data_IF_949045149816
#
_entry.id   IF_949045149816
#
_cell.length_a   1.000
_cell.length_b   1.000
_cell.length_c   1.000
_cell.angle_alpha   90.00
_cell.angle_beta   90.00
_cell.angle_gamma   90.00
#
_symmetry.space_group_name_H-M   'P 1'
#
loop_
_entity.id
_entity.type
_entity.pdbx_description
1 polymer ?
#
# COMPACT_ATOMS: atom_id res chain seq x y z
N UNK A 1 45.49 60.36 35.81
CA UNK A 1 44.02 61.35 35.96
C UNK A 1 43.64 61.37 34.44
N UNK A 2 42.65 60.93 33.74
CA UNK A 2 41.38 59.71 34.15
C UNK A 2 41.09 59.36 32.63
N UNK A 3 41.02 58.16 32.33
CA UNK A 3 39.58 57.70 32.28
C UNK A 3 38.86 57.02 30.92
N UNK A 4 38.40 55.36 31.04
CA UNK A 4 37.15 55.56 30.35
C UNK A 4 37.47 55.32 28.87
N UNK A 5 37.09 54.27 27.89
CA UNK A 5 36.03 53.29 28.39
C UNK A 5 36.41 52.21 27.60
N UNK A 6 36.16 51.00 28.44
CA UNK A 6 36.01 49.53 28.05
C UNK A 6 34.43 49.26 27.29
N UNK A 7 35.05 48.38 26.15
CA UNK A 7 33.88 47.57 26.38
C UNK A 7 34.54 46.79 25.09
N UNK A 8 34.89 44.82 25.13
CA UNK A 8 35.15 44.04 24.57
C UNK A 8 33.69 43.62 24.02
N UNK A 9 34.69 43.57 22.54
CA UNK A 9 33.84 42.87 21.10
C UNK A 9 34.36 41.24 20.67
N UNK A 10 34.85 40.58 21.64
CA UNK A 10 34.91 38.92 22.05
C UNK A 10 33.38 38.37 21.29
N UNK A 11 32.87 38.64 20.10
CA UNK A 11 32.11 37.44 19.33
C UNK A 11 32.19 36.38 19.05
N UNK A 12 31.88 35.27 19.86
CA UNK A 12 32.09 33.78 19.82
C UNK A 12 30.95 33.40 18.86
N UNK A 13 31.74 32.91 17.54
CA UNK A 13 31.15 32.46 16.49
C UNK A 13 30.70 30.95 17.22
N UNK A 14 29.57 30.98 17.83
CA UNK A 14 28.64 29.62 17.69
C UNK A 14 28.22 29.20 16.54
N UNK A 15 29.29 28.55 15.49
CA UNK A 15 28.73 27.58 15.14
C UNK A 15 27.61 26.46 15.43
N UNK A 16 26.23 26.68 14.41
CA UNK A 16 25.37 26.09 15.58
C UNK A 16 25.56 24.90 13.95
N UNK A 17 26.15 24.00 13.96
CA UNK A 17 25.91 22.76 13.52
C UNK A 17 24.25 23.19 13.51
N UNK A 18 23.34 23.47 12.66
CA UNK A 18 21.95 22.66 12.06
C UNK A 18 22.45 21.18 11.60
N UNK A 19 21.99 19.88 12.26
CA UNK A 19 22.43 18.73 11.84
C UNK A 19 20.81 18.91 10.57
N UNK A 20 21.46 18.69 9.30
CA UNK A 20 20.43 19.11 8.26
C UNK A 20 19.77 17.37 8.75
N UNK A 21 18.22 17.51 9.22
CA UNK A 21 17.22 16.33 8.99
C UNK A 21 17.03 16.59 7.75
N UNK A 22 17.57 15.36 7.44
CA UNK A 22 16.92 15.49 5.91
C UNK A 22 15.36 15.36 5.82
N UNK A 23 15.03 16.51 4.77
CA UNK A 23 13.69 16.59 4.58
C UNK A 23 13.29 15.27 3.63
N UNK A 24 11.87 14.96 4.08
CA UNK A 24 11.29 13.70 3.60
C UNK A 24 11.64 14.17 2.51
N UNK A 25 12.13 13.27 1.17
CA UNK A 25 12.19 13.41 -0.51
C UNK A 25 10.21 14.23 -1.12
N UNK A 26 9.53 13.52 -0.07
CA UNK A 26 8.46 13.60 -0.47
C UNK A 26 6.97 14.17 0.60
N UNK A 27 6.68 15.48 0.53
CA UNK A 27 5.87 16.10 1.24
C UNK A 27 4.22 16.05 1.70
N UNK A 28 4.09 15.55 0.66
CA UNK A 28 2.25 14.96 0.48
C UNK A 28 2.52 14.03 1.25
N UNK A 29 0.89 13.91 2.17
CA UNK A 29 1.09 12.53 3.24
C UNK A 29 -0.61 13.06 3.52
N UNK A 30 -1.28 12.07 3.75
CA UNK A 30 -2.65 11.51 4.68
C UNK A 30 -2.77 10.29 5.09
N UNK A 31 -2.90 11.50 6.71
CA UNK A 31 -3.16 9.91 7.50
C UNK A 31 -4.97 10.12 7.85
N UNK A 32 -5.79 9.16 7.45
CA UNK A 32 -7.48 9.53 8.00
C UNK A 32 -7.76 8.30 8.94
N UNK A 33 -8.03 8.67 10.08
CA UNK A 33 -8.84 8.31 11.06
C UNK A 33 -10.53 7.57 10.58
N UNK A 34 -10.65 6.77 10.04
CA UNK A 34 -12.29 6.50 9.63
C UNK A 34 -12.97 6.17 10.80
N UNK A 35 -14.18 6.75 10.63
CA UNK A 35 -14.85 7.32 11.85
C UNK A 35 -14.36 8.18 12.83
N UNK A 36 -13.33 8.61 13.23
CA UNK A 36 -13.01 9.11 13.73
C UNK A 36 -13.56 10.88 14.01
N UNK A 37 -14.05 11.50 14.93
CA UNK A 37 -14.87 12.51 14.91
C UNK A 37 -13.94 14.30 14.60
N UNK A 38 -12.37 13.75 15.15
CA UNK A 38 -11.52 14.83 15.89
C UNK A 38 -10.24 14.44 15.30
N UNK A 39 -8.99 15.63 15.20
CA UNK A 39 -7.78 14.68 14.88
C UNK A 39 -7.35 14.48 15.72
N UNK A 40 -6.22 13.25 15.75
CA UNK A 40 -5.81 12.62 16.66
C UNK A 40 -4.37 12.43 16.41
N UNK A 41 -3.21 12.41 17.55
CA UNK A 41 -1.95 12.37 17.08
C UNK A 41 -1.85 10.75 17.72
N UNK A 42 -0.99 10.01 17.02
CA UNK A 42 -0.44 8.65 17.35
C UNK A 42 0.71 9.00 18.54
N UNK A 43 1.07 7.48 19.05
CA UNK A 43 2.62 7.68 19.67
C UNK A 43 3.37 7.73 19.35
N UNK A 44 3.54 7.45 17.80
CA UNK A 44 4.58 7.72 16.97
C UNK A 44 4.35 9.20 16.42
N UNK A 45 4.18 10.15 17.19
CA UNK A 45 3.56 11.57 16.50
C UNK A 45 2.88 11.85 15.07
N UNK A 46 2.39 10.90 14.60
CA UNK A 46 1.85 10.73 13.35
C UNK A 46 0.37 11.64 13.55
N UNK A 47 0.41 12.80 12.89
CA UNK A 47 -1.10 13.55 12.75
C UNK A 47 -2.30 12.87 11.87
N UNK A 48 -3.63 11.78 12.49
CA UNK A 48 -4.39 11.65 12.08
C UNK A 48 -5.38 12.58 11.82
N UNK A 49 -6.10 12.93 10.98
CA UNK A 49 -6.98 13.84 10.32
C UNK A 49 -8.75 13.13 10.99
N UNK A 50 -9.38 14.07 11.20
CA UNK A 50 -10.88 13.64 11.74
C UNK A 50 -11.36 12.96 10.22
N UNK A 51 -12.41 11.77 10.37
CA UNK A 51 -12.68 11.05 9.04
C UNK A 51 -13.60 12.21 8.06
N UNK A 52 -13.08 12.15 6.68
CA UNK A 52 -12.92 13.15 5.54
C UNK A 52 -12.66 12.57 4.47
N UNK A 53 -13.26 13.13 3.50
CA UNK A 53 -13.58 12.88 2.24
C UNK A 53 -14.27 11.71 1.35
N UNK A 54 -15.27 10.81 2.27
CA UNK A 54 -16.05 9.99 2.18
C UNK A 54 -17.24 10.41 1.36
N UNK A 55 -17.64 9.57 0.72
CA UNK A 55 -19.22 9.83 -0.46
C UNK A 55 -20.06 9.79 0.56
N UNK A 56 -20.34 8.60 1.54
CA UNK A 56 -21.40 7.87 2.42
C UNK A 56 -21.03 7.28 3.73
N UNK A 57 -21.93 6.42 4.18
CA UNK A 57 -22.03 5.76 5.36
C UNK A 57 -22.26 6.32 6.68
N UNK A 58 -21.95 5.31 7.67
CA UNK A 58 -21.69 5.71 9.42
C UNK A 58 -20.51 4.94 9.60
N UNK A 59 -20.97 6.09 10.99
CA UNK A 59 -19.45 5.09 12.21
C UNK A 59 -19.64 4.74 13.01
N UNK A 60 -18.94 3.92 13.35
CA UNK A 60 -19.05 3.42 14.58
C UNK A 60 -17.62 3.22 15.30
N UNK A 61 -17.54 2.51 16.38
CA UNK A 61 -16.60 2.49 17.40
C UNK A 61 -16.73 1.20 17.61
N UNK A 62 -15.50 0.34 17.08
CA UNK A 62 -15.43 -1.33 16.88
C UNK A 62 -15.57 -1.94 18.77
N UNK A 63 -16.11 -2.95 19.11
CA UNK A 63 -16.73 -3.68 19.98
C UNK A 63 -15.51 -3.98 20.97
N UNK A 64 -14.44 -3.78 21.29
CA UNK A 64 -13.07 -3.73 22.13
C UNK A 64 -12.05 -2.74 21.61
N UNK A 65 -12.81 -1.88 21.65
CA UNK A 65 -11.30 -0.63 21.52
C UNK A 65 -10.33 -0.42 22.33
N UNK A 66 -10.46 -0.87 23.42
CA UNK A 66 -8.97 -1.21 24.40
C UNK A 66 -7.94 -2.71 23.53
N UNK A 67 -8.33 -3.06 22.98
CA UNK A 67 -8.04 -3.86 22.24
C UNK A 67 -6.33 -3.37 21.55
N UNK A 68 -7.37 -2.63 20.95
CA UNK A 68 -6.34 -1.74 19.26
C UNK A 68 -5.72 -0.51 20.31
N UNK A 69 -4.00 -0.45 19.91
CA UNK A 69 -3.08 0.60 20.82
C UNK A 69 -3.59 2.05 20.18
N UNK A 70 -4.05 1.61 18.56
CA UNK A 70 -3.56 2.93 17.87
C UNK A 70 -5.03 4.05 17.90
N UNK A 71 -5.28 4.99 17.91
CA UNK A 71 -6.39 5.86 17.77
C UNK A 71 -7.07 5.99 16.75
N UNK A 72 -6.62 5.41 15.50
CA UNK A 72 -7.11 5.23 14.38
C UNK A 72 -7.63 3.46 13.65
N UNK A 73 -7.16 3.02 15.05
CA UNK A 73 -7.82 1.41 14.63
C UNK A 73 -9.13 1.30 15.64
N UNK A 74 -9.43 2.14 16.67
CA UNK A 74 -10.56 1.93 17.27
C UNK A 74 -11.93 2.53 17.00
N UNK A 75 -12.01 3.13 15.68
CA UNK A 75 -13.10 3.83 14.82
C UNK A 75 -13.16 3.09 13.86
N UNK A 76 -14.40 2.89 12.85
CA UNK A 76 -14.19 2.27 11.73
C UNK A 76 -15.69 3.28 10.89
N UNK A 77 -15.57 3.35 9.59
CA UNK A 77 -16.58 3.94 9.16
C UNK A 77 -17.18 2.50 8.00
N UNK A 78 -18.76 2.43 8.25
CA UNK A 78 -19.17 1.14 7.44
C UNK A 78 -20.26 1.72 6.55
N UNK A 79 -20.32 1.29 5.33
CA UNK A 79 -21.16 1.88 4.54
C UNK A 79 -22.57 0.79 4.28
N UNK A 80 -23.36 0.89 5.12
CA UNK A 80 -25.39 0.52 4.55
C UNK A 80 -25.57 0.54 2.94
N UNK A 81 -26.21 -0.27 3.15
CA UNK A 81 -27.05 -0.15 1.79
C UNK A 81 -27.43 0.85 1.50
N UNK A 82 -28.20 1.39 2.48
CA UNK A 82 -28.71 2.99 2.78
C UNK A 82 -27.98 4.07 1.98
N UNK A 83 -26.92 3.76 1.77
CA UNK A 83 -25.59 4.80 1.23
C UNK A 83 -25.59 4.14 0.17
N UNK A 84 -26.24 3.44 -0.66
CA UNK A 84 -25.72 2.80 -1.99
C UNK A 84 -24.39 1.89 -2.09
N UNK A 85 -24.58 1.20 -3.31
CA UNK A 85 -23.94 -0.16 -3.31
C UNK A 85 -22.09 0.25 -3.33
N UNK A 86 -21.77 1.35 -4.00
CA UNK A 86 -20.66 2.08 -3.81
C UNK A 86 -20.55 3.18 -3.63
N UNK A 87 -19.33 3.22 -2.27
CA UNK A 87 -19.01 4.47 -1.56
C UNK A 87 -17.39 4.53 -1.47
N UNK A 88 -17.46 5.47 -1.53
CA UNK A 88 -15.62 6.02 -1.90
C UNK A 88 -14.79 7.02 -0.80
N UNK A 89 -13.84 6.61 -0.58
CA UNK A 89 -12.57 8.53 -0.05
C UNK A 89 -12.23 8.28 -1.58
N UNK A 90 -12.48 9.98 -1.89
CA UNK A 90 -12.13 10.86 -2.91
C UNK A 90 -11.02 11.87 -2.19
N UNK A 91 -10.01 12.07 -2.52
CA UNK A 91 -8.98 13.30 -2.21
C UNK A 91 -8.20 13.33 -3.15
N UNK A 92 -7.99 14.71 -2.80
CA UNK A 92 -7.74 15.39 -4.12
C UNK A 92 -6.37 15.08 -3.97
N UNK A 93 -5.44 14.81 -4.75
CA UNK A 93 -3.68 14.48 -5.13
C UNK A 93 -3.73 14.86 -6.35
N UNK A 94 -2.04 15.50 -6.16
CA UNK A 94 -1.59 15.88 -7.69
C UNK A 94 -1.17 14.44 -8.46
N UNK A 95 -0.91 14.51 -9.56
CA UNK A 95 -0.59 13.72 -10.67
C UNK A 95 0.84 13.13 -9.81
N UNK A 96 0.91 11.36 -9.83
CA UNK A 96 2.25 11.20 -9.32
C UNK A 96 1.58 9.78 -8.93
N UNK A 97 2.79 9.05 -7.86
CA UNK A 97 3.03 7.23 -7.98
C UNK A 97 2.78 7.74 -6.18
N UNK A 98 1.80 6.87 -5.24
CA UNK A 98 1.54 6.72 -4.00
C UNK A 98 1.63 5.24 -3.35
N UNK A 99 2.15 5.70 -2.10
CA UNK A 99 2.11 4.20 -1.64
C UNK A 99 0.71 4.23 -0.47
N UNK A 100 -0.26 3.53 -0.38
CA UNK A 100 -1.63 3.71 -0.02
C UNK A 100 -1.66 2.80 1.46
N UNK A 101 -2.14 2.60 2.34
CA UNK A 101 -2.06 1.85 3.22
C UNK A 101 -3.60 2.03 3.76
N UNK A 102 -4.31 0.41 3.92
CA UNK A 102 -5.81 0.64 4.37
C UNK A 102 -5.71 -0.62 5.97
N UNK A 103 -6.42 0.37 7.18
CA UNK A 103 -6.51 -0.53 7.90
C UNK A 103 -8.07 -1.44 7.79
N UNK A 104 -8.59 -2.57 8.05
CA UNK A 104 -10.04 -3.03 7.80
C UNK A 104 -9.96 -3.67 9.10
N UNK A 105 -10.86 -3.77 10.06
CA UNK A 105 -11.37 -4.94 11.04
C UNK A 105 -13.03 -4.94 11.09
N UNK A 106 -13.83 -5.60 11.76
CA UNK A 106 -14.65 -5.81 11.83
C UNK A 106 -15.42 -5.87 13.53
N UNK A 107 -14.37 -6.75 14.41
CA UNK A 107 -14.37 -6.71 15.75
C UNK A 107 -15.96 -6.63 15.97
N UNK A 108 -16.95 -7.15 15.40
CA UNK A 108 -18.24 -7.26 15.41
C UNK A 108 -18.82 -5.72 16.39
N UNK A 109 -18.37 -4.78 15.50
CA UNK A 109 -18.97 -3.45 15.86
C UNK A 109 -20.13 -3.26 16.18
N UNK A 110 -21.29 -4.10 15.51
CA UNK A 110 -22.92 -3.90 15.01
C UNK A 110 -23.13 -4.95 15.77
N UNK A 111 -22.78 -6.43 16.66
CA UNK A 111 -22.98 -6.96 17.15
C UNK A 111 -23.89 -8.29 16.86
N UNK A 112 -23.44 -8.40 15.91
CA UNK A 112 -24.46 -9.45 14.42
C UNK A 112 -23.26 -10.90 14.79
N UNK A 113 -22.06 -10.68 15.23
CA UNK A 113 -21.35 -11.76 15.12
C UNK A 113 -20.96 -12.34 13.15
N UNK A 114 -21.40 -11.41 12.24
CA UNK A 114 -21.09 -11.37 11.15
C UNK A 114 -20.34 -10.51 10.36
N UNK A 115 -18.66 -10.63 9.81
CA UNK A 115 -17.84 -10.19 9.02
C UNK A 115 -18.86 -10.13 7.61
N UNK A 116 -18.51 -8.33 6.99
CA UNK A 116 -19.13 -8.34 5.93
C UNK A 116 -18.61 -8.86 4.60
N UNK A 117 -19.29 -9.09 3.42
CA UNK A 117 -18.18 -9.56 2.32
C UNK A 117 -18.66 -8.44 1.92
N UNK A 118 -17.24 -8.00 1.23
CA UNK A 118 -17.28 -6.88 0.16
C UNK A 118 -16.10 -6.53 -0.60
N UNK A 119 -16.00 -5.40 -2.00
CA UNK A 119 -14.89 -5.62 -2.36
C UNK A 119 -14.91 -4.34 -2.54
N UNK A 120 -12.67 -4.60 -2.90
CA UNK A 120 -12.30 -2.42 -2.63
C UNK A 120 -11.50 -2.56 -4.19
N UNK A 121 -11.53 -1.52 -4.24
CA UNK A 121 -10.93 -1.01 -5.48
C UNK A 121 -9.83 0.21 -5.09
N UNK A 122 -9.27 0.58 -5.71
CA UNK A 122 -8.12 1.82 -5.71
C UNK A 122 -7.94 2.27 -7.03
N UNK A 123 -8.10 3.20 -7.86
CA UNK A 123 -8.33 4.00 -9.24
C UNK A 123 -9.04 3.12 -10.00
N UNK A 124 -9.94 2.66 -9.83
CA UNK A 124 -11.72 1.70 -10.45
C UNK A 124 -10.88 1.01 -10.59
N UNK A 125 -9.37 0.06 -10.17
CA UNK A 125 -8.95 -1.23 -10.10
C UNK A 125 -9.34 -2.43 -9.22
N UNK A 126 -9.88 -3.02 -9.13
CA UNK A 126 -10.04 -3.90 -8.04
C UNK A 126 -8.90 -4.75 -7.43
N UNK A 127 -8.43 -4.66 -6.03
CA UNK A 127 -7.57 -5.13 -5.00
C UNK A 127 -7.53 -5.43 -4.33
N UNK A 128 -8.81 -5.87 -3.60
CA UNK A 128 -9.55 -6.75 -2.86
C UNK A 128 -10.68 -7.20 -2.73
N UNK A 129 -11.04 -8.60 -2.07
CA UNK A 129 -11.95 -9.44 -1.93
C UNK A 129 -12.33 -9.97 -0.42
N UNK A 130 -12.93 -9.26 0.52
CA UNK A 130 -13.61 -9.76 1.24
C UNK A 130 -14.77 -10.95 1.75
N UNK A 131 -14.55 -11.62 2.23
CA UNK A 131 -15.63 -12.72 1.99
C UNK A 131 -15.49 -13.03 3.41
N UNK A 132 -17.20 -12.94 3.65
CA UNK A 132 -17.23 -13.69 5.29
C UNK A 132 -17.74 -15.18 5.02
N UNK A 133 -17.11 -16.10 6.03
CA UNK A 133 -16.69 -15.63 7.55
C UNK A 133 -15.76 -14.97 7.42
N UNK A 134 -14.88 -14.47 7.76
CA UNK A 134 -13.58 -13.79 7.92
C UNK A 134 -12.95 -14.64 9.06
N UNK A 135 -11.53 -15.06 8.76
CA UNK A 135 -10.82 -15.84 9.87
C UNK A 135 -10.65 -14.95 11.23
N UNK A 136 -10.81 -15.33 12.29
CA UNK A 136 -11.15 -14.87 13.72
C UNK A 136 -9.88 -13.96 13.83
N UNK A 137 -8.37 -14.51 13.89
CA UNK A 137 -7.46 -13.18 13.80
C UNK A 137 -7.70 -12.18 12.77
N UNK A 138 -8.42 -12.09 11.71
CA UNK A 138 -8.62 -10.78 10.72
C UNK A 138 -10.15 -9.78 11.49
N UNK A 139 -11.06 -10.73 11.90
CA UNK A 139 -11.94 -10.41 12.04
C UNK A 139 -11.95 -9.00 13.34
N UNK A 140 -11.24 -9.84 14.50
CA UNK A 140 -11.00 -9.34 15.42
C UNK A 140 -9.59 -8.18 16.16
N UNK A 141 -8.64 -8.92 15.14
CA UNK A 141 -7.58 -7.81 15.01
C UNK A 141 -7.26 -7.14 14.17
N UNK A 142 -7.73 -7.02 12.99
CA UNK A 142 -7.62 -6.55 11.58
C UNK A 142 -6.91 -6.42 11.07
N UNK A 143 -6.49 -6.06 9.77
CA UNK A 143 -5.51 -6.05 9.00
C UNK A 143 -4.98 -5.07 8.03
N UNK A 144 -3.99 -4.76 8.00
CA UNK A 144 -3.56 -3.46 7.34
C UNK A 144 -3.14 -4.13 5.70
N UNK A 145 -3.52 -3.69 4.59
CA UNK A 145 -3.33 -3.91 3.37
C UNK A 145 -2.41 -2.95 2.30
N UNK A 146 -1.42 -3.21 1.66
CA UNK A 146 -0.50 -2.08 1.41
C UNK A 146 -0.14 -2.22 -0.33
N UNK A 147 -0.23 -0.65 -0.84
CA UNK A 147 -0.42 -0.64 -2.01
C UNK A 147 0.52 0.53 -2.67
N UNK A 148 0.55 0.29 -4.19
CA UNK A 148 1.30 1.29 -4.35
C UNK A 148 0.85 1.50 -5.94
N UNK A 149 0.00 2.21 -6.51
CA UNK A 149 -0.45 2.73 -7.90
C UNK A 149 -0.25 4.51 -7.84
N UNK A 150 0.02 4.79 -9.25
CA UNK A 150 -0.28 6.30 -9.98
C UNK A 150 -2.17 6.71 -9.91
N UNK A 151 -1.81 7.54 -9.51
CA UNK A 151 -2.97 8.83 -9.79
C UNK A 151 -2.78 10.09 -10.79
N UNK A 152 -3.59 10.29 -11.86
CA UNK A 152 -3.34 10.52 -12.96
C UNK A 152 -4.16 12.02 -13.26
N UNK A 153 -5.44 12.07 -12.69
CA UNK A 153 -6.36 13.36 -12.62
C UNK A 153 -6.90 14.15 -12.11
N UNK A 154 -6.28 13.99 -10.75
CA UNK A 154 -5.95 14.93 -9.59
C UNK A 154 -6.87 14.33 -8.02
N UNK A 155 -7.16 12.89 -8.14
CA UNK A 155 -8.32 12.41 -7.48
C UNK A 155 -7.78 11.10 -7.42
N UNK A 156 -7.70 10.68 -6.19
CA UNK A 156 -7.53 9.13 -5.52
C UNK A 156 -8.67 8.89 -5.15
N UNK A 157 -9.19 7.83 -5.88
CA UNK A 157 -10.23 6.97 -5.65
C UNK A 157 -10.02 5.72 -4.66
N UNK A 158 -10.46 5.42 -3.32
CA UNK A 158 -10.54 3.82 -2.28
C UNK A 158 -12.08 4.14 -2.59
N UNK A 159 -12.56 2.91 -3.42
CA UNK A 159 -14.15 2.60 -3.54
C UNK A 159 -13.87 1.43 -2.75
N UNK A 160 -15.50 1.17 -2.81
CA UNK A 160 -15.99 -0.08 -1.83
C UNK A 160 -17.24 -0.68 -2.16
N UNK A 161 -17.40 -1.87 -2.24
CA UNK A 161 -18.68 -2.39 -3.01
C UNK A 161 -19.40 -3.34 -2.27
N UNK A 162 -20.61 -3.12 -2.21
CA UNK A 162 -21.33 -3.67 -1.17
C UNK A 162 -21.96 -5.13 -1.52
N UNK A 163 -21.51 -6.24 -1.08
CA UNK A 163 -21.98 -7.74 -1.41
C UNK A 163 -23.37 -8.02 -1.09
N UNK A 164 -24.35 -8.45 -1.63
CA UNK A 164 -25.43 -8.48 -1.13
C UNK A 164 -26.38 -7.29 -0.09
N UNK A 165 -26.59 -7.72 1.52
CA UNK A 165 -26.60 -6.68 2.59
C UNK A 165 -25.79 -6.48 2.89
N UNK A 166 -24.26 -6.96 2.88
CA UNK A 166 -23.20 -6.75 3.90
C UNK A 166 -22.07 -5.26 3.71
N UNK A 167 -22.22 -4.33 5.05
CA UNK A 167 -21.64 -2.92 4.53
C UNK A 167 -20.24 -3.42 4.76
N UNK A 168 -19.65 -2.60 3.76
CA UNK A 168 -18.10 -2.80 3.62
C UNK A 168 -17.49 -1.56 4.65
N UNK A 169 -16.60 -2.07 5.50
CA UNK A 169 -15.83 -1.24 6.86
C UNK A 169 -14.91 -0.78 6.47
N UNK A 170 -14.17 -0.16 6.78
CA UNK A 170 -12.56 0.53 6.69
C UNK A 170 -12.29 1.40 7.81
N UNK A 171 -11.36 0.96 8.92
CA UNK A 171 -10.91 1.81 10.14
C UNK A 171 -10.07 2.83 9.76
N UNK A 172 -8.90 2.66 9.47
CA UNK A 172 -7.88 3.95 8.64
C UNK A 172 -7.52 3.67 7.07
N UNK A 173 -7.25 4.74 6.73
CA UNK A 173 -6.52 5.82 4.86
C UNK A 173 -5.73 5.68 5.49
N UNK A 174 -4.79 5.66 4.69
CA UNK A 174 -2.92 6.47 4.76
C UNK A 174 -2.21 6.27 2.97
N UNK A 175 -2.04 7.60 2.42
CA UNK A 175 -1.66 8.29 1.61
C UNK A 175 -0.11 8.56 1.58
N UNK A 176 0.73 8.45 0.63
CA UNK A 176 2.27 9.14 0.81
C UNK A 176 2.52 8.70 -0.47
N UNK A 177 3.20 10.31 -1.00
CA UNK A 177 3.64 10.50 -2.18
C UNK A 177 5.24 9.63 -2.48
N UNK A 178 5.44 8.98 -3.05
CA UNK A 178 6.92 8.03 -3.40
C UNK A 178 6.94 8.55 -4.69
N UNK A 179 8.56 7.75 -4.49
CA UNK A 179 9.49 8.33 -6.03
C UNK A 179 8.69 7.60 -6.71
N UNK A 180 8.36 8.51 -8.43
CA UNK A 180 7.48 7.85 -9.41
C UNK A 180 8.33 6.59 -10.40
N UNK A 181 9.64 6.30 -9.95
CA UNK A 181 10.37 4.98 -10.27
C UNK A 181 10.38 4.30 -9.61
N UNK A 182 9.94 4.31 -7.87
CA UNK A 182 10.11 3.02 -7.29
C UNK A 182 9.45 1.79 -7.84
N UNK A 183 10.35 0.94 -7.03
CA UNK A 183 10.45 -0.99 -7.58
C UNK A 183 9.62 -0.67 -8.74
N UNK A 184 10.89 -0.34 -9.91
CA UNK A 184 11.07 -0.97 -11.15
C UNK A 184 9.91 -0.44 -11.92
N UNK A 185 9.37 0.69 -11.67
CA UNK A 185 8.45 1.46 -12.22
C UNK A 185 8.53 1.84 -13.85
N UNK A 186 10.13 1.95 -14.28
CA UNK A 186 11.02 2.30 -15.23
C UNK A 186 10.13 1.15 -16.30
N UNK A 187 10.64 0.02 -15.18
CA UNK A 187 10.55 -1.18 -16.43
C UNK A 187 8.81 -1.56 -16.37
N UNK A 188 8.09 -1.86 -15.42
CA UNK A 188 6.53 -2.21 -15.36
C UNK A 188 5.56 -1.07 -15.85
N UNK A 189 6.06 0.12 -16.15
CA UNK A 189 5.27 1.30 -16.66
C UNK A 189 4.32 1.47 -15.01
N UNK A 190 3.14 1.89 -15.96
CA UNK A 190 2.02 2.93 -15.17
C UNK A 190 0.52 2.35 -15.34
N UNK A 191 0.56 0.63 -15.62
CA UNK A 191 -0.29 -0.17 -16.01
C UNK A 191 -0.69 -1.32 -14.67
N UNK A 192 0.24 -1.03 -13.84
CA UNK A 192 -0.33 -2.16 -12.71
C UNK A 192 -0.32 -1.34 -10.95
N UNK A 193 -1.23 -1.90 -10.27
CA UNK A 193 -1.13 -1.87 -8.96
C UNK A 193 -0.75 -2.54 -8.45
N UNK A 194 0.63 -2.24 -7.38
CA UNK A 194 1.86 -3.49 -6.80
C UNK A 194 0.82 -3.23 -5.26
N UNK A 195 0.26 -4.78 -5.08
CA UNK A 195 -0.61 -5.22 -3.61
C UNK A 195 0.77 -6.09 -2.90
N UNK A 196 0.96 -5.23 -1.73
CA UNK A 196 1.58 -6.25 -0.83
C UNK A 196 1.15 -7.43 -0.32
N UNK A 197 2.02 -8.91 -0.79
CA UNK A 197 1.81 -10.03 -0.25
C UNK A 197 2.73 -10.27 1.00
N UNK A 198 3.33 -9.28 1.09
CA UNK A 198 4.81 -9.98 2.35
C UNK A 198 5.98 -8.48 1.76
N UNK A 199 6.20 -7.81 2.83
CA UNK A 199 7.34 -7.10 3.26
C UNK A 199 8.08 -7.47 4.50
N UNK A 200 9.10 -8.16 4.71
CA UNK A 200 9.95 -9.00 5.11
C UNK A 200 11.06 -8.63 5.40
N UNK A 201 11.50 -8.18 7.23
CA UNK A 201 12.71 -7.79 7.17
C UNK A 201 13.69 -9.05 8.46
N UNK A 202 14.16 -10.03 7.87
CA UNK A 202 14.60 -10.93 8.08
C UNK A 202 15.65 -10.79 9.50
N UNK A 203 14.91 -11.59 10.32
CA UNK A 203 15.83 -11.68 11.98
C UNK A 203 15.44 -10.73 13.02
N UNK A 204 14.10 -9.88 12.58
CA UNK A 204 13.84 -8.70 12.79
C UNK A 204 12.25 -9.15 13.29
N UNK A 205 12.29 -8.51 14.25
CA UNK A 205 10.73 -8.30 14.78
C UNK A 205 9.84 -7.09 13.75
N UNK A 206 8.45 -7.31 13.76
CA UNK A 206 7.93 -6.08 13.16
C UNK A 206 8.12 -5.12 13.82
N UNK A 207 8.41 -3.96 12.37
CA UNK A 207 8.47 -2.72 12.41
C UNK A 207 8.27 -1.59 11.77
N UNK A 208 8.35 -0.27 11.84
CA UNK A 208 7.66 0.58 11.21
C UNK A 208 6.92 1.17 11.76
N UNK A 209 6.25 2.48 10.75
CA UNK A 209 5.04 3.15 11.35
C UNK A 209 3.52 2.07 11.63
N UNK A 210 3.23 2.84 13.02
CA UNK A 210 2.02 1.98 13.53
C UNK A 210 2.79 0.80 14.60
N UNK A 211 4.15 0.51 14.55
CA UNK A 211 5.04 -0.51 15.64
C UNK A 211 6.44 0.21 16.04
N UNK A 212 7.18 0.86 15.79
CA UNK A 212 8.12 1.13 16.18
C UNK A 212 8.23 2.73 15.38
N UNK A 213 9.67 3.40 16.10
CA UNK A 213 10.13 4.85 16.16
C UNK A 213 10.85 4.68 14.25
N UNK A 214 11.19 4.07 14.28
CA UNK A 214 12.01 3.59 12.88
C UNK A 214 11.62 4.23 11.85
N UNK A 215 12.54 4.90 10.96
CA UNK A 215 12.02 5.94 9.66
C UNK A 215 12.40 5.17 8.51
N UNK A 216 11.16 4.86 7.97
CA UNK A 216 10.73 4.82 6.21
C UNK A 216 10.55 5.72 6.02
N UNK A 217 11.26 6.45 4.67
CA UNK A 217 10.81 7.65 3.89
C UNK A 217 9.51 7.56 2.80
N UNK A 218 9.33 6.29 2.37
CA UNK A 218 7.67 5.68 2.07
C UNK A 218 6.76 5.41 3.25
N UNK A 219 7.31 5.41 4.59
CA UNK A 219 5.91 5.16 5.28
C UNK A 219 6.04 3.81 5.59
N UNK A 220 6.66 2.68 5.00
CA UNK A 220 6.62 0.69 4.67
C UNK A 220 6.43 0.70 6.09
N UNK A 221 5.68 -0.52 6.73
CA UNK A 221 5.95 -1.34 7.62
C UNK A 221 6.53 -2.46 6.98
N UNK A 222 7.61 -3.13 7.89
CA UNK A 222 8.02 -4.56 7.97
C UNK A 222 7.85 -5.61 8.35
N UNK A 223 7.34 -6.72 8.54
CA UNK A 223 6.90 -7.71 8.87
C UNK A 223 8.29 -8.51 9.88
N UNK A 224 8.01 -9.43 10.54
CA UNK A 224 8.96 -10.66 10.73
C UNK A 224 9.10 -11.61 9.49
N UNK A 225 10.13 -12.05 9.26
CA UNK A 225 10.20 -13.65 8.78
C UNK A 225 9.81 -14.86 8.97
N UNK A 226 9.73 -14.80 10.70
CA UNK A 226 9.52 -16.11 10.95
C UNK A 226 8.71 -16.83 10.83
N UNK A 227 7.16 -16.65 10.57
CA UNK A 227 6.05 -17.55 10.20
C UNK A 227 6.14 -18.06 8.68
N UNK A 228 7.38 -17.39 7.85
CA UNK A 228 7.30 -17.69 6.57
C UNK A 228 8.34 -18.41 6.10
N UNK A 229 9.25 -19.04 6.97
CA UNK A 229 10.11 -19.85 7.43
C UNK A 229 10.05 -21.39 7.20
N UNK A 230 10.39 -22.33 6.35
CA UNK A 230 9.64 -23.53 6.34
C UNK A 230 10.16 -24.44 7.70
N UNK A 231 9.99 -24.86 7.98
CA UNK A 231 10.40 -25.76 9.18
C UNK A 231 11.47 -26.69 9.40
N UNK A 232 12.70 -26.51 8.16
CA UNK A 232 13.78 -26.91 8.37
C UNK A 232 14.77 -26.00 7.88
N UNK A 233 14.18 -24.98 7.26
CA UNK A 233 14.85 -23.32 7.94
C UNK A 233 14.81 -23.05 9.40
N UNK A 234 13.79 -23.19 9.83
CA UNK A 234 13.78 -22.41 11.02
C UNK A 234 14.66 -23.20 12.41
N UNK A 235 14.84 -24.30 11.96
CA UNK A 235 15.95 -25.53 12.61
C UNK A 235 17.56 -25.24 12.64
N UNK A 236 17.61 -24.21 11.12
CA UNK A 236 19.30 -23.72 10.86
C UNK A 236 19.62 -22.81 10.76
N UNK A 237 18.42 -21.45 10.86
CA UNK A 237 18.52 -20.29 11.52
C UNK A 237 19.48 -19.43 12.46
N UNK A 238 20.19 -18.74 11.88
CA UNK A 238 20.71 -17.66 12.98
C UNK A 238 20.65 -16.46 13.00
N UNK A 239 19.94 -15.64 13.35
CA UNK A 239 20.58 -14.04 13.32
C UNK A 239 21.77 -13.60 13.47
N UNK A 240 22.17 -12.21 12.49
CA UNK A 240 23.02 -12.01 12.90
C UNK A 240 22.71 -10.38 12.29
N UNK A 241 23.15 -9.60 13.61
CA UNK A 241 23.46 -7.96 13.42
C UNK A 241 24.42 -7.02 13.26
N UNK A 242 24.10 -5.88 13.17
CA UNK A 242 25.29 -4.80 12.95
C UNK A 242 24.61 -3.81 13.94
N UNK A 243 26.00 -2.84 14.40
CA UNK A 243 25.30 -1.65 14.59
C UNK A 243 26.41 -0.72 13.80
N UNK A 244 27.38 -1.07 12.71
CA UNK A 244 27.71 -0.31 11.65
C UNK A 244 27.22 0.42 11.07
N UNK A 245 27.03 1.35 10.22
CA UNK A 245 26.45 1.76 9.39
C UNK A 245 26.42 1.05 8.28
N UNK A 246 25.34 1.21 7.38
CA UNK A 246 25.21 0.62 6.23
C UNK A 246 25.15 1.89 5.08
N UNK A 247 26.09 1.29 4.10
CA UNK A 247 26.13 2.26 2.71
C UNK A 247 25.15 1.97 1.62
N UNK A 248 24.57 2.97 0.71
CA UNK A 248 23.96 2.60 -0.26
C UNK A 248 22.32 2.61 0.22
N UNK A 249 21.79 2.75 1.34
CA UNK A 249 20.85 2.94 1.83
C UNK A 249 19.93 4.17 1.91
N UNK A 250 18.82 4.17 1.81
CA UNK A 250 17.80 5.48 1.53
C UNK A 250 18.31 6.28 0.87
N UNK A 251 18.36 5.75 -1.03
CA UNK A 251 18.72 6.53 -1.90
C UNK A 251 17.70 6.08 -3.10
N UNK A 252 17.30 6.91 -3.82
CA UNK A 252 16.25 6.78 -5.06
C UNK A 252 16.61 5.76 -6.22
N UNK A 253 15.52 5.02 -6.41
CA UNK A 253 13.80 5.81 -6.33
C UNK A 253 13.60 4.80 -5.10
N UNK A 254 13.81 3.45 -4.34
CA UNK A 254 13.08 2.95 -3.69
C UNK A 254 13.62 3.60 -2.26
N UNK A 255 14.24 4.10 -1.68
CA UNK A 255 14.43 4.62 -0.15
C UNK A 255 14.74 3.57 0.70
N UNK A 256 15.13 2.48 0.54
CA UNK A 256 14.97 1.55 1.26
C UNK A 256 15.96 2.08 3.28
N UNK A 257 15.21 1.57 3.89
CA UNK A 257 15.77 2.11 5.32
C UNK A 257 16.60 1.05 5.84
N UNK A 258 18.07 2.14 6.44
CA UNK A 258 19.09 1.40 6.78
C UNK A 258 18.86 0.33 7.62
N UNK A 259 17.88 0.22 8.29
CA UNK A 259 17.46 -0.60 9.61
C UNK A 259 16.95 -2.01 9.12
N UNK A 260 16.51 -2.30 7.72
CA UNK A 260 15.98 -3.33 6.76
C UNK A 260 17.62 -4.19 7.06
N UNK A 261 18.75 -3.45 6.92
CA UNK A 261 19.79 -4.11 6.03
C UNK A 261 20.96 -4.36 7.82
N UNK A 262 20.90 -3.96 8.63
CA UNK A 262 21.07 -4.30 9.96
C UNK A 262 21.17 -5.11 10.68
N UNK A 263 19.74 -6.39 9.90
CA UNK A 263 19.52 -7.83 10.51
C UNK A 263 19.78 -8.19 9.67
N UNK A 264 19.80 -9.72 9.75
CA UNK A 264 19.94 -10.77 8.52
C UNK A 264 19.87 -11.89 9.15
N UNK A 265 19.18 -12.97 8.26
CA UNK A 265 18.99 -14.34 8.49
C UNK A 265 20.44 -15.15 7.76
N UNK A 266 20.84 -16.09 8.12
CA UNK A 266 22.01 -17.34 7.37
C UNK A 266 21.70 -18.82 8.18
N UNK A 267 22.18 -19.79 7.64
CA UNK A 267 22.30 -20.73 8.27
C UNK A 267 23.13 -21.31 7.04
N UNK A 268 23.31 -22.61 7.99
CA UNK A 268 24.36 -24.11 7.90
C UNK A 268 23.26 -25.09 6.87
N UNK A 269 22.51 -24.51 5.54
CA UNK A 269 22.26 -24.99 4.51
C UNK A 269 21.50 -24.27 3.96
N UNK A 270 20.45 -24.60 2.85
CA UNK A 270 19.66 -24.12 2.25
C UNK A 270 18.45 -23.33 3.32
N UNK A 271 18.25 -21.96 3.10
CA UNK A 271 17.37 -20.92 3.46
C UNK A 271 15.98 -21.06 2.51
N UNK A 272 14.64 -21.54 3.30
CA UNK A 272 13.49 -21.35 2.26
C UNK A 272 12.56 -21.05 2.86
N UNK A 273 11.56 -20.06 1.86
CA UNK A 273 10.42 -19.21 2.89
C UNK A 273 9.68 -19.71 1.76
N UNK A 274 8.06 -19.67 2.21
CA UNK A 274 6.96 -20.48 1.62
C UNK A 274 6.37 -18.86 1.73
N UNK A 275 5.56 -18.19 1.06
CA UNK A 275 4.84 -17.52 0.81
C UNK A 275 3.07 -17.73 -0.23
N UNK A 276 2.52 -17.52 1.03
CA UNK A 276 1.03 -17.31 0.21
C UNK A 276 0.69 -16.37 -0.40
N UNK A 277 0.17 -16.75 -1.53
CA UNK A 277 -0.43 -15.70 -2.90
C UNK A 277 -1.35 -16.51 -3.83
N UNK A 278 -1.80 -15.78 -4.49
CA UNK A 278 -2.95 -16.13 -5.65
C UNK A 278 -2.29 -16.72 -6.60
N UNK A 279 -3.47 -17.74 -7.03
CA UNK A 279 -2.76 -18.36 -8.77
C UNK A 279 -2.85 -17.60 -9.43
N UNK A 280 -2.58 -17.61 -10.95
CA UNK A 280 -2.76 -16.74 -12.26
C UNK A 280 -2.79 -15.31 -12.19
N UNK A 281 -1.42 -15.25 -11.12
CA UNK A 281 -1.14 -13.88 -11.35
C UNK A 281 0.30 -13.79 -11.48
N UNK A 282 0.86 -12.43 -11.80
CA UNK A 282 2.55 -12.13 -12.02
C UNK A 282 2.62 -11.37 -10.18
N UNK A 283 3.68 -11.57 -9.98
CA UNK A 283 4.67 -11.40 -9.00
C UNK A 283 5.60 -10.43 -8.96
N UNK A 284 6.23 -9.49 -8.57
CA UNK A 284 7.35 -8.42 -8.26
C UNK A 284 8.12 -8.79 -6.88
N UNK A 285 9.41 -9.68 -7.01
CA UNK A 285 9.78 -9.93 -5.85
C UNK A 285 11.01 -8.75 -5.84
N UNK A 286 11.91 -8.74 -4.07
CA UNK A 286 12.61 -7.80 -4.16
C UNK A 286 13.37 -8.60 -3.05
N UNK A 287 14.44 -8.84 -3.71
CA UNK A 287 15.76 -9.39 -2.03
C UNK A 287 16.84 -8.69 -1.75
N UNK A 288 16.73 -8.36 -0.62
CA UNK A 288 17.66 -7.49 -0.08
C UNK A 288 18.79 -7.95 0.78
N UNK A 289 19.89 -7.54 0.56
CA UNK A 289 21.29 -8.43 1.14
C UNK A 289 22.32 -7.05 1.70
N UNK A 290 23.27 -7.46 2.41
CA UNK A 290 24.56 -6.97 2.82
C UNK A 290 25.22 -7.49 3.62
N UNK A 291 26.47 -7.70 3.77
CA UNK A 291 27.36 -8.27 3.98
C UNK A 291 27.64 -7.91 5.36
N UNK A 292 27.25 -8.09 6.27
CA UNK A 292 27.15 -7.71 7.57
C UNK A 292 28.30 -9.16 8.89
N UNK A 293 28.49 -9.82 8.09
CA UNK A 293 29.02 -10.82 8.72
C UNK A 293 30.99 -10.29 8.38
N UNK A 294 31.79 -10.01 9.16
CA UNK A 294 32.79 -9.43 9.20
C UNK A 294 34.12 -10.58 9.11
N UNK A 295 33.67 -11.54 9.26
CA UNK A 295 34.65 -12.96 8.27
C UNK A 295 34.56 -13.17 7.11
N UNK A 296 33.70 -12.48 6.40
CA UNK A 296 33.47 -12.32 5.01
C UNK A 296 34.00 -10.93 4.65
N UNK A 297 35.29 -11.17 4.33
CA UNK A 297 36.50 -10.10 3.47
C UNK A 297 36.83 -9.64 2.40
N UNK A 298 36.50 -10.70 1.44
CA UNK A 298 36.61 -10.68 0.15
C UNK A 298 35.51 -11.43 -0.58
N UNK A 299 35.98 -11.29 -2.40
CA UNK A 299 35.23 -11.87 -3.24
C UNK A 299 35.06 -13.35 -3.18
N UNK A 300 34.12 -14.21 -3.16
CA UNK A 300 34.39 -15.80 -3.42
C UNK A 300 33.78 -15.89 -2.06
N UNK A 301 33.89 -15.65 -0.87
CA UNK A 301 33.73 -16.42 0.32
C UNK A 301 32.68 -16.63 0.65
N UNK A 302 31.09 -16.08 0.27
CA UNK A 302 30.29 -16.75 0.59
C UNK A 302 29.17 -15.86 -0.96
N UNK A 303 29.23 -17.45 -1.50
CA UNK A 303 28.18 -17.39 -2.80
C UNK A 303 27.41 -18.26 -2.81
N UNK A 304 25.88 -18.00 -3.39
CA UNK A 304 24.74 -18.69 -3.17
C UNK A 304 23.99 -18.39 -4.34
N UNK A 305 23.08 -19.62 -4.58
CA UNK A 305 21.75 -18.95 -5.72
C UNK A 305 20.42 -18.93 -5.18
N UNK A 306 20.35 -17.82 -5.87
CA UNK A 306 18.54 -17.50 -5.31
C UNK A 306 17.71 -18.24 -6.20
N UNK A 307 17.02 -18.75 -5.78
CA UNK A 307 15.93 -19.30 -6.87
C UNK A 307 14.37 -19.43 -6.41
N UNK A 308 13.44 -19.18 -7.29
CA UNK A 308 12.14 -18.68 -7.10
C UNK A 308 11.21 -19.46 -8.09
N UNK A 309 10.63 -20.48 -7.17
CA UNK A 309 9.90 -21.41 -7.63
C UNK A 309 10.70 -22.82 -8.76
N UNK A 310 12.09 -23.20 -8.13
CA UNK A 310 13.01 -23.94 -8.42
C UNK A 310 13.97 -23.39 -9.52
N UNK A 311 13.18 -22.03 -10.24
CA UNK A 311 14.07 -21.18 -11.34
C UNK A 311 14.86 -20.60 -10.67
N UNK A 312 16.29 -20.38 -10.99
CA UNK A 312 17.15 -19.62 -10.83
C UNK A 312 17.30 -18.22 -10.99
N UNK A 313 17.06 -17.49 -10.17
CA UNK A 313 16.59 -15.85 -10.25
C UNK A 313 18.17 -15.29 -10.06
N UNK A 314 19.12 -15.44 -9.51
CA UNK A 314 20.35 -15.03 -9.39
C UNK A 314 21.28 -15.51 -8.69
N UNK A 315 22.78 -15.59 -8.80
CA UNK A 315 23.89 -15.96 -8.16
C UNK A 315 24.68 -14.70 -7.62
N UNK A 316 24.48 -15.38 -6.21
CA UNK A 316 24.64 -13.94 -5.06
C UNK A 316 25.73 -14.10 -4.81
N UNK A 317 27.10 -12.59 -4.67
CA UNK A 317 27.86 -12.59 -4.07
C UNK A 317 28.15 -11.08 -3.54
N UNK A 318 28.05 -11.00 -2.07
CA UNK A 318 27.53 -9.92 -1.99
C UNK A 318 28.61 -8.64 -2.07
N UNK A 319 29.71 -9.55 -1.28
CA UNK A 319 31.25 -8.60 -1.19
C UNK A 319 31.57 -8.37 -2.40
N UNK A 320 31.62 -9.57 -3.35
CA UNK A 320 32.08 -8.78 -4.40
C UNK A 320 31.08 -7.29 -5.63
N UNK A 321 29.89 -7.26 -5.65
CA UNK A 321 29.02 -6.40 -6.36
C UNK A 321 29.20 -4.91 -5.08
N UNK A 322 29.64 -5.10 -3.47
CA UNK A 322 29.07 -4.17 -3.10
C UNK A 322 30.18 -3.85 -1.73
N UNK A 323 30.50 -5.03 -1.54
CA UNK A 323 31.83 -4.84 -0.47
C UNK A 323 31.02 -5.31 0.81
N UNK A 324 31.31 -4.90 2.21
CA UNK A 324 31.04 -4.80 3.90
C UNK A 324 30.30 -3.88 3.60
N UNK A 325 29.43 -4.19 4.69
CA UNK A 325 28.07 -3.21 5.01
C UNK A 325 27.84 -2.45 4.40
N UNK A 326 27.75 -2.96 3.24
CA UNK A 326 26.81 -2.28 1.77
C UNK A 326 25.26 -2.58 1.52
N UNK A 327 24.18 -2.15 1.16
CA UNK A 327 23.24 -2.54 1.00
C UNK A 327 23.85 -2.84 -0.78
N UNK A 328 22.91 -4.08 -0.86
CA UNK A 328 22.76 -5.06 -2.32
C UNK A 328 20.99 -5.19 -2.05
N UNK A 329 20.77 -5.01 -3.24
CA UNK A 329 19.29 -5.44 -4.04
C UNK A 329 19.08 -5.65 -5.23
N UNK A 330 18.18 -6.48 -5.74
CA UNK A 330 17.81 -6.94 -6.85
C UNK A 330 16.30 -7.36 -6.95
N UNK A 331 15.90 -6.72 -7.76
CA UNK A 331 14.18 -7.44 -8.18
C UNK A 331 14.07 -8.89 -9.45
N UNK A 332 13.23 -9.50 -8.98
CA UNK A 332 12.76 -10.77 -10.00
C UNK A 332 11.06 -10.79 -10.04
N UNK A 333 10.70 -10.74 -11.41
CA UNK A 333 9.53 -11.02 -11.77
C UNK A 333 8.83 -12.34 -11.91
N UNK A 334 8.23 -12.78 -11.42
CA UNK A 334 7.14 -14.63 -11.89
C UNK A 334 6.31 -13.73 -12.90
N UNK A 335 5.99 -14.67 -13.60
CA UNK A 335 5.02 -14.16 -14.53
C UNK A 335 3.92 -15.52 -14.45
N UNK A 336 3.02 -15.32 -14.27
CA UNK A 336 2.01 -16.41 -14.29
C UNK A 336 1.46 -17.36 -13.23
N UNK A 337 1.96 -16.77 -12.24
CA UNK A 337 1.92 -18.36 -11.23
C UNK A 337 1.16 -18.71 -11.11
N UNK A 338 0.79 -20.45 -11.39
CA UNK A 338 -0.17 -21.19 -11.60
C UNK A 338 -0.48 -21.59 -9.61
N UNK A 339 0.62 -21.35 -8.97
CA UNK A 339 0.68 -22.02 -7.41
C UNK A 339 -0.32 -20.53 -7.23
N UNK A 340 -0.75 -21.17 -6.03
CA UNK A 340 -0.57 -20.60 -4.07
C UNK A 340 0.28 -20.45 -3.47
N UNK A 341 1.51 -21.13 -3.60
CA UNK A 341 2.61 -20.82 -2.84
C UNK A 341 3.36 -20.21 -3.60
N UNK A 342 4.56 -19.61 -2.93
CA UNK A 342 5.71 -18.91 -3.72
C UNK A 342 6.73 -19.31 -3.19
N UNK A 343 7.86 -20.08 -3.47
CA UNK A 343 9.03 -20.94 -2.81
C UNK A 343 10.18 -20.23 -3.18
N UNK A 344 10.76 -19.44 -1.97
CA UNK A 344 11.88 -18.85 -2.11
C UNK A 344 13.34 -19.67 -1.51
N UNK A 345 14.01 -19.69 -2.52
CA UNK A 345 15.40 -20.74 -1.93
C UNK A 345 16.70 -20.01 -2.07
N UNK A 346 17.20 -19.95 -0.69
CA UNK A 346 19.03 -19.65 -0.92
C UNK A 346 19.99 -20.84 -0.89
N UNK A 347 20.39 -21.07 -1.78
CA UNK A 347 21.17 -22.38 -2.15
C UNK A 347 22.78 -22.13 -2.23
N UNK A 348 23.61 -22.26 -0.95
CA UNK A 348 24.99 -22.13 -0.49
C UNK A 348 25.71 -22.72 -2.10
N UNK A 349 26.89 -21.97 -2.80
CA UNK A 349 27.43 -22.38 -3.79
C UNK A 349 29.01 -22.80 -3.12
N UNK A 350 29.55 -21.44 -2.79
CA UNK A 350 31.16 -21.19 -1.87
C UNK A 350 31.04 -20.90 -1.06
N UNK A 351 32.13 -21.12 0.35
CA UNK A 351 32.77 -20.24 0.95
C UNK A 351 32.12 -20.23 2.34
N UNK A 352 30.51 -20.20 2.68
CA UNK A 352 29.78 -20.03 3.10
C UNK A 352 28.10 -19.79 2.81
N UNK A 353 27.54 -19.65 3.96
CA UNK A 353 26.16 -20.09 4.14
C UNK A 353 25.51 -18.75 3.70
N UNK A 354 24.50 -18.99 2.98
CA UNK A 354 23.55 -17.92 2.15
C UNK A 354 23.16 -16.89 3.51
N UNK A 355 23.17 -15.66 3.06
CA UNK A 355 22.47 -14.37 4.11
C UNK A 355 21.36 -13.65 3.34
N UNK A 356 20.68 -13.42 4.29
CA UNK A 356 18.98 -12.54 3.86
C UNK A 356 19.12 -11.31 4.80
N UNK A 357 18.63 -10.34 4.27
CA UNK A 357 17.92 -8.94 5.15
C UNK A 357 16.88 -8.49 4.79
N UNK A 358 16.20 -8.91 3.97
CA UNK A 358 14.29 -9.17 3.46
C UNK A 358 14.56 -9.13 2.25
N UNK A 359 12.77 -9.60 2.25
CA UNK A 359 12.48 -10.26 1.39
C UNK A 359 10.83 -9.52 0.72
N UNK A 360 10.77 -8.80 -0.57
CA UNK A 360 9.11 -8.22 -0.69
C UNK A 360 8.67 -8.78 -1.68
N UNK A 361 7.41 -8.94 -1.43
CA UNK A 361 6.77 -10.05 -2.27
C UNK A 361 5.34 -9.11 -3.10
N UNK A 362 4.96 -8.64 -4.05
CA UNK A 362 4.07 -7.64 -4.57
C UNK A 362 3.29 -8.30 -5.67
N UNK A 363 1.84 -8.39 -5.87
CA UNK A 363 1.29 -8.97 -7.11
C UNK A 363 0.90 -7.45 -7.69
N UNK A 364 1.02 -8.09 -9.07
CA UNK A 364 1.28 -7.02 -10.25
C UNK A 364 -0.51 -7.38 -10.54
N UNK A 365 -1.17 -6.26 -9.74
CA UNK A 365 -2.89 -6.48 -10.68
C UNK A 365 -2.85 -4.81 -12.00
N UNK A 366 -3.12 -5.84 -12.94
CA UNK A 366 -3.26 -4.68 -13.89
C UNK A 366 -4.50 -3.78 -13.43
N UNK A 367 -4.20 -2.39 -14.39
CA UNK A 367 -5.29 -1.77 -14.05
C UNK A 367 -6.34 -2.15 -14.57
N UNK A 368 -7.53 -1.79 -14.30
CA UNK A 368 -8.83 -1.97 -15.15
C UNK A 368 -8.96 -0.42 -16.22
N UNK A 369 -9.95 -0.55 -16.93
CA UNK A 369 -10.45 0.47 -17.73
C UNK A 369 -10.76 1.24 -17.45
N UNK A 370 -10.60 2.40 -17.21
CA UNK A 370 -11.50 3.66 -16.34
C UNK A 370 -12.49 4.23 -17.61
N UNK A 371 -13.52 4.79 -17.39
CA UNK A 371 -14.26 5.38 -18.11
C UNK A 371 -13.69 6.74 -18.85
N UNK A 372 -14.02 7.08 -19.97
CA UNK A 372 -13.21 7.96 -20.62
C UNK A 372 -13.61 9.53 -19.96
N UNK A 373 -12.65 10.13 -19.91
CA UNK A 373 -12.37 11.71 -18.95
C UNK A 373 -13.86 12.48 -19.19
N UNK A 374 -13.93 12.86 -20.50
CA UNK A 374 -15.16 13.66 -21.05
C UNK A 374 -16.34 12.85 -20.75
N UNK A 375 -16.60 11.85 -20.36
CA UNK A 375 -17.71 10.82 -20.32
C UNK A 375 -18.11 11.04 -18.29
N UNK A 376 -17.06 11.05 -18.02
CA UNK A 376 -17.04 10.87 -16.36
C UNK A 376 -16.96 12.48 -15.98
N UNK A 377 -16.78 13.75 -16.55
CA UNK A 377 -17.20 15.31 -16.43
C UNK A 377 -18.83 14.89 -16.50
N UNK A 378 -19.32 14.49 -17.41
CA UNK A 378 -21.00 14.88 -17.85
C UNK A 378 -21.57 14.28 -16.72
N UNK A 379 -21.07 12.70 -16.42
CA UNK A 379 -21.81 12.20 -15.50
C UNK A 379 -22.01 12.78 -13.58
N UNK A 380 -20.93 13.33 -13.63
CA UNK A 380 -20.22 14.39 -12.40
C UNK A 380 -21.59 15.84 -12.41
N UNK A 381 -21.50 16.02 -13.55
CA UNK A 381 -22.44 16.84 -13.75
C UNK A 381 -23.64 16.61 -13.60
N UNK A 382 -24.25 15.38 -14.38
CA UNK A 382 -25.77 15.03 -14.12
C UNK A 382 -25.65 14.72 -12.64
N UNK A 383 -24.84 13.91 -12.00
CA UNK A 383 -25.16 13.45 -10.79
C UNK A 383 -25.58 14.92 -9.81
N UNK A 384 -25.02 15.88 -9.73
CA UNK A 384 -25.10 17.39 -9.16
C UNK A 384 -26.22 17.95 -9.84
N UNK A 385 -26.92 18.06 -11.03
CA UNK A 385 -27.90 19.01 -11.65
C UNK A 385 -28.65 18.18 -11.36
N UNK A 386 -29.54 16.42 -11.47
CA UNK A 386 -30.44 15.99 -10.55
C UNK A 386 -30.79 15.87 -9.75
N UNK A 387 -29.53 15.80 -8.67
CA UNK A 387 -29.70 15.95 -7.29
C UNK A 387 -29.49 14.17 -6.85
N UNK A 388 -28.83 13.32 -7.54
CA UNK A 388 -29.32 11.91 -7.28
C UNK A 388 -28.73 11.78 -6.56
N UNK A 389 -29.58 11.06 -5.39
CA UNK A 389 -29.54 11.00 -3.71
C UNK A 389 -28.55 9.77 -4.02
N UNK A 390 -27.52 9.53 -2.45
CA UNK A 390 -26.49 8.66 -2.30
C UNK A 390 -27.01 7.04 -2.12
N UNK A 391 -28.22 6.66 -2.02
CA UNK A 391 -28.85 5.55 -2.21
C UNK A 391 -28.19 4.77 -3.81
N UNK A 392 -28.57 5.76 -4.62
CA UNK A 392 -27.65 5.27 -5.75
C UNK A 392 -26.29 4.72 -6.23
N UNK A 393 -25.72 5.10 -5.09
CA UNK A 393 -24.13 4.86 -5.26
C UNK A 393 -23.23 5.53 -6.78
N UNK A 394 -23.63 6.56 -7.02
CA UNK A 394 -22.89 7.30 -8.05
C UNK A 394 -21.73 8.11 -7.48
N UNK A 395 -20.89 7.17 -7.22
CA UNK A 395 -19.60 7.47 -6.43
C UNK A 395 -18.26 6.84 -7.40
N UNK A 396 -17.38 7.65 -7.47
CA UNK A 396 -15.63 7.39 -8.01
C UNK A 396 -16.25 7.30 -9.34
N UNK A 397 -15.48 6.29 -10.16
CA UNK A 397 -15.25 6.26 -11.37
C UNK A 397 -16.94 5.75 -11.76
N UNK A 398 -17.81 6.09 -13.37
CA UNK A 398 -19.22 5.25 -13.62
C UNK A 398 -19.03 4.51 -13.80
N UNK A 399 -18.00 3.98 -14.25
CA UNK A 399 -18.43 2.28 -15.18
C UNK A 399 -16.94 1.52 -14.55
N UNK A 400 -16.07 1.62 -13.68
CA UNK A 400 -14.85 0.88 -13.21
C UNK A 400 -15.20 0.96 -11.88
N UNK A 401 -14.72 -0.51 -11.30
CA UNK A 401 -14.11 -1.95 -12.14
C UNK A 401 -15.47 -2.55 -13.01
N UNK A 402 -14.96 -2.74 -14.17
CA UNK A 402 -15.30 -3.54 -15.22
C UNK A 402 -16.69 -4.78 -14.93
N UNK A 403 -15.95 -5.65 -13.75
CA UNK A 403 -16.55 -6.57 -13.06
C UNK A 403 -17.69 -5.97 -12.63
N UNK A 404 -17.71 -4.94 -11.96
CA UNK A 404 -19.24 -4.11 -11.56
C UNK A 404 -20.17 -3.55 -12.10
N UNK A 405 -21.44 -3.32 -11.53
CA UNK A 405 -22.12 -2.38 -12.37
C UNK A 405 -21.65 -1.16 -11.03
N UNK A 406 -20.84 -0.63 -11.72
CA UNK A 406 -20.38 0.68 -10.64
C UNK A 406 -21.31 1.58 -10.11
N UNK A 407 -21.95 2.31 -11.01
CA UNK A 407 -22.92 3.20 -10.61
C UNK A 407 -24.30 2.58 -11.39
N UNK A 408 -25.27 2.49 -10.09
CA UNK A 408 -27.01 2.17 -10.36
C UNK A 408 -27.88 2.90 -11.59
N UNK A 409 -27.81 2.26 -12.43
CA UNK A 409 -28.70 2.39 -13.58
C UNK A 409 -27.95 3.35 -14.99
N UNK A 410 -25.96 2.78 -14.87
CA UNK A 410 -25.50 3.12 -15.75
C UNK A 410 -25.44 1.71 -16.42
N UNK A 411 -24.84 2.08 -17.99
CA UNK A 411 -24.71 0.65 -18.45
C UNK A 411 -23.72 1.39 -19.48
N UNK A 412 -22.01 0.76 -19.29
CA UNK A 412 -21.28 0.83 -20.02
C UNK A 412 -20.44 -0.03 -21.05
N UNK A 413 -20.35 0.50 -21.96
CA UNK A 413 -19.04 -0.44 -22.84
C UNK A 413 -17.94 0.26 -22.95
N UNK A 414 -17.40 -0.68 -23.88
CA UNK A 414 -15.91 -0.70 -24.61
C UNK A 414 -16.04 0.52 -25.46
N UNK A 415 -15.27 1.58 -25.53
CA UNK A 415 -14.81 2.71 -26.91
C UNK A 415 -14.75 1.50 -28.04
N UNK A 416 -14.56 1.80 -29.21
CA UNK A 416 -14.44 1.09 -30.53
C UNK A 416 -12.82 1.04 -30.43
N UNK A 417 -12.05 1.68 -30.21
CA UNK A 417 -10.45 1.45 -29.60
C UNK A 417 -10.05 0.36 -28.60
N UNK A 418 -11.28 -0.37 -27.88
CA UNK A 418 -10.83 -0.24 -26.26
C UNK A 418 -9.70 0.13 -25.38
N UNK A 419 -9.72 1.84 -25.58
CA UNK A 419 -8.68 2.48 -24.56
C UNK A 419 -9.45 2.91 -23.67
N UNK A 420 -10.95 2.66 -23.41
CA UNK A 420 -11.50 3.53 -22.41
C UNK A 420 -12.62 3.13 -22.58
N UNK A 421 -13.69 3.35 -21.19
CA UNK A 421 -15.28 3.01 -21.25
C UNK A 421 -15.89 4.08 -21.82
N UNK A 422 -17.63 3.92 -21.94
CA UNK A 422 -18.19 4.58 -22.96
C UNK A 422 -19.64 4.49 -22.21
N UNK A 423 -20.57 5.40 -21.93
CA UNK A 423 -21.49 5.04 -21.32
C UNK A 423 -22.58 4.85 -22.39
N UNK A 424 -23.38 4.06 -22.41
CA UNK A 424 -24.13 4.11 -23.51
C UNK A 424 -25.79 3.73 -23.13
N UNK A 425 -25.96 3.78 -21.43
CA UNK A 425 -27.25 3.85 -21.09
C UNK A 425 -27.60 4.40 -19.88
N UNK A 426 -28.30 5.23 -19.38
CA UNK A 426 -28.89 5.79 -18.09
C UNK A 426 -30.44 5.62 -18.04
N UNK A 427 -30.43 5.12 -17.02
CA UNK A 427 -31.94 4.59 -16.41
C UNK A 427 -32.26 5.15 -15.08
N UNK A 428 -32.79 6.09 -14.88
CA UNK A 428 -33.53 7.28 -13.74
C UNK A 428 -34.49 7.00 -14.01
N UNK A 429 -35.43 6.12 -14.45
CA UNK A 429 -36.68 5.82 -14.15
C UNK A 429 -37.46 5.52 -12.42
N UNK A 430 -38.40 6.23 -12.86
CA UNK A 430 -38.86 6.20 -11.36
C UNK A 430 -38.42 6.13 -9.96
N UNK A 431 -36.88 7.10 -9.95
CA UNK A 431 -36.16 7.39 -8.83
C UNK A 431 -36.81 8.32 -8.02
N UNK A 432 -37.80 9.58 -8.91
CA UNK A 432 -38.16 10.42 -8.44
C UNK A 432 -37.16 11.67 -7.94
N UNK A 433 -36.14 11.74 -9.07
CA UNK A 433 -35.09 12.81 -8.84
C UNK A 433 -35.67 14.42 -9.26
N UNK A 434 -34.98 15.14 -8.64
CA UNK A 434 -35.25 16.46 -8.60
C UNK A 434 -34.35 17.40 -9.23
N UNK A 435 -34.88 18.34 -9.95
CA UNK A 435 -33.24 18.81 -10.78
C UNK A 435 -33.79 19.56 -12.05
N UNK A 436 -32.76 19.37 -13.31
CA UNK A 436 -32.42 19.30 -14.63
C UNK A 436 -31.55 18.60 -14.79
N UNK A 437 -31.52 18.16 -16.49
CA UNK A 437 -30.18 17.86 -16.85
C UNK A 437 -29.23 19.10 -17.81
N UNK A 438 -28.13 18.81 -17.01
CA UNK A 438 -26.84 19.72 -17.62
C UNK A 438 -26.89 19.47 -19.07
N UNK A 439 -26.44 20.71 -19.59
CA UNK A 439 -25.77 20.82 -20.73
C UNK A 439 -24.64 20.01 -21.29
N UNK A 440 -23.91 19.80 -20.55
CA UNK A 440 -22.70 18.36 -20.20
C UNK A 440 -23.41 17.32 -20.58
N UNK A 441 -24.83 16.72 -20.96
CA UNK A 441 -24.91 15.62 -21.20
C UNK A 441 -24.43 15.48 -22.76
N UNK A 442 -24.26 16.54 -23.45
CA UNK A 442 -23.73 16.65 -24.75
C UNK A 442 -22.49 16.22 -24.84
N UNK A 443 -21.64 15.58 -23.91
CA UNK A 443 -20.24 14.93 -24.09
C UNK A 443 -20.79 13.33 -23.53
N UNK A 444 -22.19 12.98 -23.60
CA UNK A 444 -22.43 11.49 -23.67
C UNK A 444 -22.56 10.94 -24.98
N UNK A 445 -21.90 11.47 -25.68
CA UNK A 445 -21.34 11.28 -27.43
C UNK A 445 -22.08 9.39 -27.82
N UNK A 446 -22.26 8.45 -27.30
CA UNK A 446 -21.94 7.31 -27.25
C UNK A 446 -23.56 6.69 -26.22
N UNK A 447 -24.41 7.53 -26.10
CA UNK A 447 -25.25 7.40 -25.18
C UNK A 447 -26.81 7.20 -25.87
N UNK A 448 -27.25 6.01 -26.21
CA UNK A 448 -28.46 5.45 -26.88
C UNK A 448 -29.75 5.62 -26.58
N UNK A 449 -30.13 5.74 -25.03
CA UNK A 449 -30.91 5.91 -23.96
C UNK A 449 -30.72 6.37 -23.21
N UNK A 450 -31.75 7.39 -22.24
CA UNK A 450 -31.94 8.08 -21.30
C UNK A 450 -33.09 7.86 -20.53
#
# INVERSE_FOLDING_TARGET
>A
MPLLLLLFFLLRFFTSFQSALSAAPFDIAYHIDCGGPTNVTDPFNTTWLADRYYTGGSTSVVSEPLHFRHPQEKTLRYFPLSSGKKNCYILPLPSGRYYFRTFTVYDNYDGKSHSPSFDASLEGTLVFSWRSPWPESLARDGAYSDLFAFVKDGEADVCFYSIATDPPVIGSLEIRQVDPLSYSAADLGDRFILVNYGRLSCGSDQWGPGFTNDVDYFGRSWQSDEELRTPNTSKIVRVVSTRESISGVNQAPNYFPMKLYQMAVTGNGVLEYEIQVDAKMDYLLWFHFAEIDSTVNKKGQRVFDVLVNEKNASRVDIFAQVGSFAAYSFSYTVHNLSSTTLSVKLVPVAGGAPIICGIENYALVPNDIATMPEQVTAMKALKDSLRVPDRMGWNGDPCAPTNWDAWEGVTCRPDINDTGLVISQIDLGSQGLKGFISDQISLLTNLVSL
#
